data_IF_690114148612
#
_entry.id   IF_690114148612
#
_cell.length_a   1.000
_cell.length_b   1.000
_cell.length_c   1.000
_cell.angle_alpha   90.00
_cell.angle_beta   90.00
_cell.angle_gamma   90.00
#
_symmetry.space_group_name_H-M   'P 1'
#
loop_
_entity.id
_entity.type
_entity.pdbx_description
1 polymer ?
#
# COMPACT_ATOMS: atom_id res chain seq x y z
N UNK A 1 -10.18 -5.17 3.40
CA UNK A 1 -10.71 -4.26 4.10
C UNK A 1 -11.17 -5.05 5.46
N UNK A 2 -10.44 -4.64 6.56
CA UNK A 2 -11.11 -5.34 7.94
C UNK A 2 -11.60 -3.65 8.48
N UNK A 3 -12.73 -3.15 8.86
CA UNK A 3 -12.71 -2.35 9.66
C UNK A 3 -12.93 -0.93 8.67
N UNK A 4 -12.13 0.11 9.38
CA UNK A 4 -11.50 1.09 8.76
C UNK A 4 -10.27 1.13 7.93
N UNK A 5 -9.09 -0.72 7.96
CA UNK A 5 -8.03 -0.20 7.49
C UNK A 5 -7.88 -1.24 5.74
N UNK A 6 -7.27 -0.30 4.74
CA UNK A 6 -7.06 -0.96 3.59
C UNK A 6 -5.81 -1.87 3.73
N UNK A 7 -6.04 -3.13 3.57
CA UNK A 7 -5.24 -3.98 3.52
C UNK A 7 -4.53 -4.48 1.70
N UNK A 8 -3.72 -4.69 1.48
CA UNK A 8 -2.87 -5.08 0.06
C UNK A 8 -1.54 -6.66 0.79
N UNK A 9 -1.84 -7.04 0.07
CA UNK A 9 -2.74 -7.64 -1.26
C UNK A 9 -3.78 -8.23 -0.85
N UNK A 10 -4.43 -8.57 -1.50
CA UNK A 10 -5.55 -9.64 -1.58
C UNK A 10 -5.42 -11.23 -1.97
N UNK A 11 -3.98 -11.31 -2.34
CA UNK A 11 -3.51 -12.57 -2.91
C UNK A 11 -2.04 -12.50 -2.70
N UNK A 12 -1.33 -13.45 -2.26
CA UNK A 12 0.09 -13.60 -2.50
C UNK A 12 0.75 -12.89 -3.56
N UNK A 13 1.85 -12.16 -3.45
CA UNK A 13 2.35 -11.34 -4.83
C UNK A 13 4.10 -11.26 -4.51
N UNK A 14 4.30 -12.41 -5.24
CA UNK A 14 5.82 -12.32 -5.85
C UNK A 14 6.32 -10.94 -6.16
N UNK A 15 6.30 -11.02 -7.54
CA UNK A 15 6.07 -9.72 -8.12
C UNK A 15 5.92 -8.17 -7.05
N UNK A 16 4.86 -7.85 -6.23
CA UNK A 16 4.91 -6.93 -5.39
C UNK A 16 6.47 -6.63 -4.34
N UNK A 17 6.88 -7.93 -3.84
CA UNK A 17 7.45 -8.36 -3.12
C UNK A 17 8.88 -7.68 -3.52
N UNK A 18 9.20 -8.34 -5.10
CA UNK A 18 10.35 -7.58 -5.84
C UNK A 18 10.56 -6.31 -6.34
N UNK A 19 9.14 -5.62 -6.50
CA UNK A 19 9.46 -4.40 -6.85
C UNK A 19 9.46 -3.27 -5.46
N UNK A 20 8.90 -3.41 -4.31
CA UNK A 20 9.72 -2.81 -3.32
C UNK A 20 11.00 -2.84 -3.30
N UNK A 21 11.70 -3.90 -3.12
CA UNK A 21 12.94 -4.31 -3.27
C UNK A 21 13.67 -3.55 -4.68
N UNK A 22 13.18 -3.29 -5.45
CA UNK A 22 13.74 -2.75 -6.52
C UNK A 22 13.90 -1.28 -5.75
N UNK A 23 12.36 -0.72 -5.46
CA UNK A 23 12.32 0.91 -5.49
C UNK A 23 12.71 1.43 -4.45
N UNK A 24 13.23 0.20 -3.41
CA UNK A 24 14.26 0.28 -1.52
C UNK A 24 15.75 0.60 -2.59
N UNK A 25 16.54 -0.16 -3.90
CA UNK A 25 17.50 -0.20 -4.28
C UNK A 25 17.85 1.38 -5.15
N UNK A 26 16.87 1.89 -5.52
CA UNK A 26 16.88 3.53 -5.65
C UNK A 26 15.77 4.64 -5.57
N UNK A 27 16.16 4.82 -3.78
CA UNK A 27 15.48 6.00 -3.29
C UNK A 27 14.17 6.16 -3.96
N UNK A 28 13.52 5.04 -4.66
CA UNK A 28 12.13 5.77 -4.95
C UNK A 28 10.78 5.90 -4.32
N UNK A 29 9.49 5.30 -4.71
CA UNK A 29 8.13 6.34 -4.39
C UNK A 29 7.73 5.46 -4.62
N UNK A 30 6.88 4.39 -3.07
CA UNK A 30 5.66 3.24 -3.10
C UNK A 30 4.17 4.26 -3.36
N UNK A 31 3.73 3.96 -4.41
CA UNK A 31 2.31 4.99 -4.32
C UNK A 31 1.27 3.84 -4.69
N UNK A 32 0.60 4.01 -3.44
CA UNK A 32 -0.63 3.28 -3.10
C UNK A 32 -2.03 3.51 -3.59
N UNK A 33 -2.70 3.07 -4.79
CA UNK A 33 -4.60 3.42 -5.23
C UNK A 33 -5.46 2.43 -4.10
N UNK A 34 -6.16 3.07 -3.47
CA UNK A 34 -7.36 2.73 -2.06
C UNK A 34 -8.04 2.73 -2.98
N UNK A 35 -8.49 2.20 -3.84
CA UNK A 35 -10.36 2.13 -4.65
C UNK A 35 -11.45 2.02 -3.70
N UNK A 36 -11.34 2.05 -1.98
CA UNK A 36 -11.96 1.55 -1.37
C UNK A 36 -12.36 2.60 0.15
N UNK A 37 -13.46 2.57 0.73
CA UNK A 37 -13.36 2.95 1.50
C UNK A 37 -12.62 2.54 2.91
N UNK A 38 -11.42 3.52 2.99
CA UNK A 38 -10.85 3.11 4.59
C UNK A 38 -9.96 5.00 5.11
N UNK A 39 -9.22 4.32 6.07
CA UNK A 39 -9.26 5.59 7.04
C UNK A 39 -7.44 5.48 6.98
N UNK A 40 -7.22 4.38 6.85
CA UNK A 40 -5.60 3.79 7.42
C UNK A 40 -5.40 3.10 6.28
N UNK A 41 -3.59 3.09 5.63
CA UNK A 41 -3.20 1.70 5.11
C UNK A 41 -2.53 0.98 5.64
N UNK A 42 -2.43 -0.62 5.63
CA UNK A 42 -1.73 -1.66 6.18
C UNK A 42 -1.19 -3.00 4.80
N UNK A 43 -0.23 -3.34 5.27
CA UNK A 43 -0.09 -4.43 4.56
C UNK A 43 -0.83 -5.88 5.05
N UNK A 44 -1.11 -6.47 3.88
CA UNK A 44 -1.80 -7.61 4.61
C UNK A 44 -1.02 -8.92 5.20
N UNK A 45 -0.73 -9.04 6.79
CA UNK A 45 0.18 -10.22 6.97
C UNK A 45 -0.42 -11.19 6.72
N UNK A 46 -1.20 -11.42 7.03
CA UNK A 46 -2.09 -12.84 6.85
C UNK A 46 -2.14 -13.48 5.38
N UNK A 47 -1.93 -12.67 4.69
CA UNK A 47 -2.15 -12.87 3.32
C UNK A 47 -0.76 -13.38 2.15
N UNK A 48 0.13 -12.00 2.75
CA UNK A 48 1.31 -12.08 2.33
C UNK A 48 2.22 -12.19 3.40
N UNK A 49 2.80 -12.31 4.18
CA UNK A 49 3.97 -12.26 4.79
C UNK A 49 5.56 -11.78 4.43
N UNK A 50 5.53 -11.81 3.35
CA UNK A 50 6.87 -11.82 2.20
C UNK A 50 6.82 -10.28 1.86
N UNK A 51 5.62 -9.85 0.92
CA UNK A 51 4.99 -8.48 0.94
C UNK A 51 5.31 -7.51 2.14
N UNK A 52 4.53 -7.76 3.36
CA UNK A 52 4.61 -6.78 4.70
C UNK A 52 6.07 -7.22 5.18
N UNK A 53 6.91 -7.63 4.86
CA UNK A 53 8.64 -7.59 5.67
C UNK A 53 8.47 -6.78 4.55
N UNK A 54 8.80 -6.46 3.50
CA UNK A 54 9.54 -5.90 1.98
C UNK A 54 8.96 -4.53 2.07
N UNK A 55 8.18 -4.58 2.41
CA UNK A 55 6.89 -2.84 3.17
C UNK A 55 7.54 -2.71 4.30
N UNK A 56 7.71 -2.93 5.11
CA UNK A 56 8.13 -2.64 6.43
C UNK A 56 9.52 -2.14 6.60
N UNK A 57 10.70 -2.59 5.59
CA UNK A 57 11.82 -2.21 5.37
C UNK A 57 11.74 -1.11 4.80
N UNK A 58 10.81 -0.60 3.86
CA UNK A 58 11.03 0.43 3.09
C UNK A 58 10.71 1.06 3.73
N UNK A 59 9.66 0.96 4.89
CA UNK A 59 9.48 1.95 6.08
C UNK A 59 10.71 2.57 6.63
N UNK A 60 11.13 1.63 6.88
CA UNK A 60 12.42 1.32 8.30
C UNK A 60 13.23 2.46 7.55
N UNK A 61 13.89 2.57 5.54
CA UNK A 61 14.91 3.23 5.09
C UNK A 61 14.30 4.27 4.73
N UNK A 62 13.14 4.81 5.41
CA UNK A 62 12.61 6.09 4.68
C UNK A 62 12.20 6.34 3.56
N UNK A 63 11.61 5.04 2.85
CA UNK A 63 10.97 5.38 1.11
C UNK A 63 9.75 5.86 1.37
N UNK A 64 9.00 7.20 0.85
CA UNK A 64 7.84 7.07 0.93
C UNK A 64 7.01 6.34 0.63
N UNK A 65 6.01 5.95 1.63
CA UNK A 65 4.72 4.87 1.20
C UNK A 65 3.57 5.98 1.21
N UNK A 66 2.76 6.16 0.33
CA UNK A 66 1.84 7.04 -0.43
C UNK A 66 0.98 6.32 -0.89
N UNK A 67 -0.56 5.77 0.51
CA UNK A 67 -1.55 5.52 0.11
C UNK A 67 -2.33 6.52 -0.38
N UNK A 68 -2.98 6.55 -1.34
CA UNK A 68 -4.38 7.64 -1.81
C UNK A 68 -5.33 6.83 -2.15
N UNK A 69 -6.79 7.67 -1.49
CA UNK A 69 -8.05 7.08 -1.73
C UNK A 69 -8.58 7.76 -2.80
N UNK A 70 -8.85 6.94 -4.20
CA UNK A 70 -9.61 7.28 -5.20
C UNK A 70 -10.86 6.23 -5.10
N UNK A 71 -12.01 7.07 -5.59
CA UNK A 71 -12.92 6.19 -6.43
C UNK A 71 -13.55 6.62 -7.89
N UNK A 72 -14.32 5.38 -8.34
CA UNK A 72 -14.39 5.68 -9.87
C UNK A 72 -15.79 5.40 -9.83
N UNK A 73 -16.72 6.33 -10.61
CA UNK A 73 -18.42 6.17 -11.05
C UNK A 73 -18.68 5.28 -12.32
N UNK A 74 -17.61 4.84 -12.93
CA UNK A 74 -17.70 4.13 -14.10
C UNK A 74 -17.91 5.76 -15.27
N UNK A 75 -17.09 6.77 -15.09
CA UNK A 75 -17.10 7.75 -15.81
C UNK A 75 -15.71 8.52 -15.36
N UNK A 76 -16.13 9.00 -14.00
CA UNK A 76 -14.62 9.80 -13.50
C UNK A 76 -13.88 9.32 -12.32
N UNK A 77 -12.56 10.05 -12.15
CA UNK A 77 -11.76 9.16 -10.64
C UNK A 77 -12.06 10.70 -10.21
N UNK A 78 -12.24 10.39 -8.68
CA UNK A 78 -12.59 11.44 -7.64
C UNK A 78 -11.52 11.06 -7.04
N UNK A 79 -10.66 12.42 -6.70
CA UNK A 79 -9.25 12.27 -5.14
C UNK A 79 -9.71 12.75 -4.29
N UNK A 80 -9.71 12.03 -3.17
CA UNK A 80 -9.92 11.76 -1.75
C UNK A 80 -9.24 12.15 -0.75
N UNK A 81 -8.04 12.34 -0.96
CA UNK A 81 -6.90 12.77 -0.29
C UNK A 81 -6.03 11.45 -0.70
N UNK A 82 -5.01 11.76 0.14
CA UNK A 82 -4.13 10.57 1.24
C UNK A 82 -4.63 9.88 2.46
N UNK A 83 -4.16 9.29 2.67
CA UNK A 83 -4.72 8.21 4.05
C UNK A 83 -3.42 8.05 4.61
N UNK A 84 -3.29 8.39 5.96
CA UNK A 84 -2.03 7.76 6.74
C UNK A 84 -1.75 5.91 6.71
N UNK A 85 -0.34 5.57 6.88
CA UNK A 85 -0.01 4.37 7.25
C UNK A 85 -0.66 3.71 8.52
N UNK A 86 -0.97 2.79 8.54
CA UNK A 86 -0.73 2.15 9.92
C UNK A 86 -0.02 1.93 10.94
N UNK A 87 0.19 1.23 12.02
CA UNK A 87 1.35 0.93 13.01
C UNK A 87 1.64 -0.36 12.42
N UNK A 88 2.88 -0.78 11.14
CA UNK A 88 3.70 -1.90 10.69
C UNK A 88 5.33 -1.62 10.17
#
# INVERSE_FOLDING_TARGET
VKGDLALFPDAPTERGTRHVGEIIDHDGIIFILVLREAKKFSPNWETDPMFSQKLSEAREKNIPIIPVRISFDGKMLYYHGKIPLADF
#
